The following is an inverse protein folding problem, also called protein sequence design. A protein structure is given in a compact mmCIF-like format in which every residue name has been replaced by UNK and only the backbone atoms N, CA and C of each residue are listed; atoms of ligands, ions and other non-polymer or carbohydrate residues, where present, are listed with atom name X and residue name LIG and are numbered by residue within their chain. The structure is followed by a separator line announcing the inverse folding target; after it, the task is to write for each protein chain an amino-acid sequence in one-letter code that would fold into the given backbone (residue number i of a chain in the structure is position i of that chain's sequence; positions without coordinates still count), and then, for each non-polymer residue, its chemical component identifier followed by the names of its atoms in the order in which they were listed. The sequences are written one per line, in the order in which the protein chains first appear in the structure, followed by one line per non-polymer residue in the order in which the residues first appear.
data_IF_993441389627
#
_entry.id   IF_993441389627
#
_cell.length_a   1.000
_cell.length_b   1.000
_cell.length_c   1.000
_cell.angle_alpha   90.00
_cell.angle_beta   90.00
_cell.angle_gamma   90.00
#
_symmetry.space_group_name_H-M   'P 1'
#
loop_
_entity.id
_entity.type
_entity.pdbx_description
1 polymer ?
#
# COMPACT_ATOMS: atom_id res chain seq x y z
N UNK A 1 -32.69 -34.31 -26.71
CA UNK A 1 -32.06 -33.02 -25.94
C UNK A 1 -32.08 -33.46 -24.34
N UNK A 2 -33.11 -33.88 -23.95
CA UNK A 2 -32.78 -33.61 -21.93
C UNK A 2 -31.66 -34.93 -21.99
N UNK A 3 -31.27 -36.39 -22.46
CA UNK A 3 -30.02 -36.90 -21.83
C UNK A 3 -28.82 -36.35 -22.81
N UNK A 4 -29.10 -35.43 -23.28
CA UNK A 4 -27.44 -34.53 -23.84
C UNK A 4 -26.81 -33.99 -22.52
N UNK A 5 -28.17 -32.99 -22.29
CA UNK A 5 -28.01 -31.96 -21.47
C UNK A 5 -27.68 -32.62 -20.12
N UNK A 6 -28.00 -33.53 -19.66
CA UNK A 6 -28.03 -34.06 -18.19
C UNK A 6 -26.05 -34.62 -17.99
N UNK A 7 -25.96 -35.18 -19.59
CA UNK A 7 -24.44 -36.08 -19.51
C UNK A 7 -23.82 -34.87 -19.68
N UNK A 8 -23.57 -33.66 -20.33
CA UNK A 8 -22.93 -32.29 -20.51
C UNK A 8 -22.58 -31.87 -18.45
N UNK A 9 -24.13 -31.33 -18.18
CA UNK A 9 -24.29 -31.29 -16.92
C UNK A 9 -23.05 -32.02 -16.02
N UNK A 10 -23.21 -33.30 -16.15
CA UNK A 10 -22.37 -34.36 -14.95
C UNK A 10 -20.80 -34.28 -15.61
N UNK A 11 -20.73 -33.76 -17.04
CA UNK A 11 -19.36 -34.22 -17.44
C UNK A 11 -18.80 -32.84 -16.80
N UNK A 12 -19.45 -31.60 -16.70
CA UNK A 12 -18.84 -30.42 -16.00
C UNK A 12 -19.13 -29.93 -14.55
N UNK A 13 -19.78 -31.00 -13.91
CA UNK A 13 -19.66 -30.54 -12.58
C UNK A 13 -18.61 -30.89 -12.07
N UNK A 14 -17.82 -31.23 -12.02
CA UNK A 14 -16.39 -31.75 -11.20
C UNK A 14 -15.48 -30.37 -11.71
N UNK A 15 -15.76 -29.31 -12.49
CA UNK A 15 -14.97 -28.55 -13.12
C UNK A 15 -15.81 -26.95 -12.34
N UNK A 16 -17.33 -27.04 -12.08
CA UNK A 16 -18.07 -26.72 -11.71
C UNK A 16 -17.66 -26.50 -10.16
N UNK A 17 -17.77 -27.63 -9.65
CA UNK A 17 -16.99 -27.56 -8.22
C UNK A 17 -15.87 -27.36 -7.52
N UNK A 18 -15.26 -27.42 -8.56
CA UNK A 18 -13.61 -26.79 -8.54
C UNK A 18 -13.49 -24.93 -8.40
N UNK A 19 -14.15 -24.87 -9.43
CA UNK A 19 -14.22 -22.97 -9.70
C UNK A 19 -14.88 -22.32 -8.56
N UNK A 20 -15.77 -23.29 -8.42
CA UNK A 20 -17.37 -23.06 -6.84
C UNK A 20 -16.22 -22.67 -5.90
N UNK A 21 -15.64 -23.88 -5.12
CA UNK A 21 -14.82 -24.06 -4.60
C UNK A 21 -13.51 -22.85 -4.05
N UNK A 22 -13.02 -22.67 -4.86
CA UNK A 22 -12.05 -21.23 -5.67
C UNK A 22 -12.63 -19.88 -4.50
N UNK A 23 -13.73 -19.91 -5.58
CA UNK A 23 -14.19 -18.29 -5.25
C UNK A 23 -15.40 -18.56 -4.05
N UNK A 24 -15.43 -19.89 -3.10
CA UNK A 24 -15.40 -20.12 -1.80
C UNK A 24 -14.49 -19.35 -0.92
N UNK A 25 -13.14 -19.78 -1.50
CA UNK A 25 -11.79 -19.88 -0.65
C UNK A 25 -11.31 -18.25 -0.59
N UNK A 26 -11.69 -17.69 -1.66
CA UNK A 26 -11.72 -16.06 -1.35
C UNK A 26 -12.51 -15.50 -1.13
N UNK A 27 -13.69 -15.94 -0.80
CA UNK A 27 -15.07 -15.05 0.49
C UNK A 27 -14.37 -15.95 1.74
N UNK A 28 -13.81 -16.44 2.21
CA UNK A 28 -13.96 -16.92 3.49
C UNK A 28 -12.48 -16.99 4.20
N UNK A 29 -11.71 -16.56 3.27
CA UNK A 29 -10.02 -17.14 3.94
C UNK A 29 -9.52 -15.42 3.89
N UNK A 30 -9.48 -15.01 5.14
CA UNK A 30 -8.79 -13.54 5.52
C UNK A 30 -7.32 -13.13 4.79
N UNK A 31 -7.35 -12.40 4.22
CA UNK A 31 -6.48 -11.56 3.90
C UNK A 31 -5.95 -10.08 4.43
N UNK A 32 -4.42 -10.02 3.91
CA UNK A 32 -4.39 -8.31 4.21
C UNK A 32 -5.44 -7.38 4.27
N UNK A 33 -6.33 -7.68 3.48
CA UNK A 33 -7.26 -6.06 3.23
C UNK A 33 -8.57 -6.76 4.23
N UNK A 34 -9.19 -8.02 4.41
CA UNK A 34 -9.79 -8.19 5.16
C UNK A 34 -9.38 -7.50 6.48
N UNK A 35 -8.19 -8.03 6.96
CA UNK A 35 -7.40 -7.87 8.44
C UNK A 35 -7.33 -6.31 8.92
N UNK A 36 -7.58 -5.98 7.61
CA UNK A 36 -7.17 -3.80 7.80
C UNK A 36 -8.77 -3.42 7.88
N UNK A 37 -9.02 -4.15 7.40
CA UNK A 37 -10.84 -3.56 7.42
C UNK A 37 -11.48 -3.91 8.45
N UNK A 38 -11.19 -5.04 9.31
CA UNK A 38 -11.91 -5.28 10.36
C UNK A 38 -11.27 -4.60 11.46
N UNK A 39 -9.81 -4.21 11.48
CA UNK A 39 -8.69 -4.00 12.64
C UNK A 39 -9.29 -2.63 12.47
N UNK A 40 -9.25 -1.52 11.29
CA UNK A 40 -9.43 -0.15 11.43
C UNK A 40 -10.83 0.29 12.18
N UNK A 41 -11.89 -0.70 12.24
CA UNK A 41 -12.92 -0.53 13.38
C UNK A 41 -12.73 0.10 14.66
N UNK A 42 -11.84 -0.70 15.31
CA UNK A 42 -10.84 -0.64 16.82
C UNK A 42 -10.11 0.85 16.98
N UNK A 43 -9.73 0.68 15.54
CA UNK A 43 -8.75 1.74 15.46
C UNK A 43 -9.01 3.12 15.53
N UNK A 44 -10.35 3.54 15.66
CA UNK A 44 -11.27 5.11 15.35
C UNK A 44 -11.05 5.67 16.60
N UNK A 45 -11.22 5.36 17.92
CA UNK A 45 -10.97 6.23 18.72
C UNK A 45 -9.65 6.34 19.56
N UNK A 46 -8.78 5.72 19.24
CA UNK A 46 -7.29 5.54 19.75
C UNK A 46 -5.97 6.45 18.64
N UNK A 47 -6.09 6.08 17.09
CA UNK A 47 -5.19 6.45 16.83
C UNK A 47 -5.14 7.94 16.46
N UNK A 48 -3.91 8.13 17.05
CA UNK A 48 -3.28 9.79 16.17
C UNK A 48 -2.65 9.81 15.21
N UNK A 49 -1.78 8.94 14.34
CA UNK A 49 -1.27 8.77 13.51
C UNK A 49 -2.09 7.62 12.60
N UNK A 50 -2.35 7.99 11.42
CA UNK A 50 -2.44 7.31 10.51
C UNK A 50 -1.43 7.02 8.97
N UNK A 51 -1.23 5.60 8.52
CA UNK A 51 0.04 6.10 7.91
C UNK A 51 -0.85 5.32 6.20
N UNK A 52 -0.73 5.88 5.15
CA UNK A 52 -1.49 5.36 3.98
C UNK A 52 -0.05 5.45 3.10
N UNK A 53 -0.20 4.85 1.73
CA UNK A 53 0.38 4.39 0.58
C UNK A 53 0.55 2.77 0.01
N UNK A 54 1.95 2.84 -0.07
CA UNK A 54 2.14 1.27 -1.25
C UNK A 54 3.09 0.13 -0.11
N UNK A 55 3.37 -0.37 -0.76
CA UNK A 55 4.45 -1.66 -0.09
C UNK A 55 5.92 -1.40 0.72
N UNK A 56 6.20 -0.14 0.32
CA UNK A 56 7.46 0.73 0.77
C UNK A 56 6.75 1.54 2.81
N UNK A 57 5.82 1.91 2.56
CA UNK A 57 5.40 2.41 4.09
C UNK A 57 4.64 1.06 4.35
N UNK A 58 4.11 0.21 4.02
CA UNK A 58 3.59 -1.21 4.60
C UNK A 58 4.41 -2.07 4.89
N UNK A 59 5.47 -2.20 4.71
CA UNK A 59 6.97 -2.65 4.93
C UNK A 59 7.68 -1.71 5.69
N UNK A 60 7.80 -0.47 5.58
CA UNK A 60 8.77 0.19 5.85
C UNK A 60 8.36 1.43 7.20
N UNK A 61 7.15 1.01 8.15
CA UNK A 61 6.75 2.34 9.00
C UNK A 61 5.77 1.06 9.53
N UNK A 62 6.46 0.12 11.13
CA UNK A 62 5.78 -0.29 11.64
C UNK A 62 5.10 0.58 12.85
N UNK A 63 3.93 0.87 13.31
CA UNK A 63 3.60 1.14 14.04
C UNK A 63 3.94 0.97 15.54
N UNK A 64 4.72 -0.04 16.12
CA UNK A 64 5.36 0.01 17.25
C UNK A 64 6.05 0.45 17.90
N UNK A 65 6.76 1.28 16.74
CA UNK A 65 8.25 2.27 17.40
C UNK A 65 7.59 3.28 17.27
N UNK A 66 6.37 4.00 16.90
CA UNK A 66 5.88 5.12 17.42
C UNK A 66 5.41 5.49 18.63
N UNK A 67 5.73 7.04 18.90
CA UNK A 67 5.40 7.42 20.39
C UNK A 67 3.90 7.33 20.71
N UNK A 68 3.43 7.78 19.42
CA UNK A 68 1.72 7.83 19.38
C UNK A 68 0.88 6.92 18.93
N UNK A 69 -0.13 6.63 19.12
CA UNK A 69 -0.69 5.66 18.77
C UNK A 69 -1.23 5.65 17.07
N UNK A 70 -0.73 4.50 16.31
CA UNK A 70 -0.33 4.18 15.23
C UNK A 70 -1.24 3.58 14.44
N UNK A 71 -1.43 3.39 13.23
CA UNK A 71 -2.19 2.34 12.47
C UNK A 71 -1.85 2.83 11.28
N UNK A 72 -1.37 1.74 10.17
CA UNK A 72 -0.90 1.34 8.83
C UNK A 72 -1.67 0.50 8.14
N UNK A 73 -2.67 1.51 7.59
CA UNK A 73 -3.43 1.40 6.43
C UNK A 73 -3.02 1.46 5.04
N UNK A 74 -1.95 1.28 4.68
CA UNK A 74 -1.05 1.06 3.64
C UNK A 74 -1.13 0.00 3.00
N UNK A 75 -0.98 -0.57 1.86
CA UNK A 75 -1.19 -2.37 1.36
C UNK A 75 0.08 -2.23 0.00
N UNK A 76 0.25 -3.00 -0.40
CA UNK A 76 1.01 -3.23 -1.68
C UNK A 76 0.73 -2.80 -2.96
N UNK A 77 1.25 -2.46 -3.31
CA UNK A 77 0.89 -1.36 -4.81
C UNK A 77 0.04 -0.58 -4.79
N UNK A 78 -0.74 -0.55 -3.37
CA UNK A 78 -1.67 0.56 -3.36
C UNK A 78 -0.98 1.76 -3.49
N UNK A 79 -2.12 2.11 -4.61
CA UNK A 79 -1.81 4.02 -6.09
C UNK A 79 -2.41 4.82 -4.53
N UNK A 80 -1.81 6.35 -4.62
CA UNK A 80 -2.54 7.43 -4.24
C UNK A 80 -4.39 7.26 -4.49
N UNK A 81 -4.43 6.69 -5.82
CA UNK A 81 -6.12 6.71 -6.02
C UNK A 81 -6.90 5.81 -5.02
N UNK A 82 -6.64 4.53 -4.30
CA UNK A 82 -6.75 3.75 -3.32
C UNK A 82 -6.34 4.42 -1.91
N UNK A 83 -5.40 5.35 -1.95
CA UNK A 83 -5.07 6.00 -0.92
C UNK A 83 -6.30 7.00 -0.58
N UNK A 84 -6.86 7.88 -1.55
CA UNK A 84 -7.74 8.80 -1.72
C UNK A 84 -9.55 8.10 -1.02
N UNK A 85 -9.93 6.85 -1.47
CA UNK A 85 -10.63 6.26 -1.57
C UNK A 85 -10.54 6.26 0.17
N UNK A 86 -9.49 5.57 0.62
CA UNK A 86 -9.44 4.76 1.79
C UNK A 86 -9.86 5.97 2.49
N UNK A 87 -9.08 7.04 2.38
CA UNK A 87 -9.21 8.26 3.39
C UNK A 87 -10.14 8.69 3.68
N UNK A 88 -11.70 8.32 1.97
CA UNK A 88 -12.64 9.75 1.82
C UNK A 88 -13.43 8.51 3.03
N UNK A 89 -13.18 7.03 3.16
CA UNK A 89 -14.27 6.10 3.93
C UNK A 89 -13.92 6.31 5.09
N UNK A 90 -12.75 6.94 5.56
CA UNK A 90 -11.98 6.24 7.00
C UNK A 90 -12.01 8.03 8.35
N UNK A 91 -11.66 9.00 6.97
CA UNK A 91 -11.09 9.87 7.99
C UNK A 91 -12.31 10.78 9.04
N UNK A 92 -13.20 10.71 8.25
CA UNK A 92 -14.53 11.28 8.91
C UNK A 92 -14.33 10.82 10.34
N UNK A 93 -14.36 9.02 10.70
CA UNK A 93 -14.37 8.32 11.80
C UNK A 93 -13.63 8.74 12.77
N UNK A 94 -12.12 8.87 12.33
CA UNK A 94 -11.35 8.86 13.75
C UNK A 94 -11.49 10.36 14.35
N UNK A 95 -11.47 9.56 15.88
CA UNK A 95 -11.58 10.73 17.00
C UNK A 95 -10.48 11.71 17.38
N UNK A 96 -9.44 11.18 17.46
CA UNK A 96 -8.11 11.60 17.95
C UNK A 96 -6.88 11.81 17.01
N UNK A 97 -7.37 11.32 15.54
CA UNK A 97 -5.94 11.91 14.39
C UNK A 97 -5.88 13.05 14.08
N UNK A 98 -4.31 13.28 14.61
CA UNK A 98 -3.67 14.21 14.10
C UNK A 98 -2.78 14.47 13.60
N UNK A 99 -2.47 13.70 12.95
CA UNK A 99 -1.43 13.29 11.26
C UNK A 99 -2.08 12.11 10.66
N UNK A 100 -1.75 12.50 9.21
CA UNK A 100 -1.69 11.38 8.16
C UNK A 100 0.35 11.60 7.58
N UNK A 101 0.13 10.13 7.47
CA UNK A 101 1.68 9.90 6.67
C UNK A 101 1.09 9.42 5.41
N UNK A 102 1.63 10.23 4.76
CA UNK A 102 1.28 9.61 3.10
C UNK A 102 2.29 9.48 2.11
N UNK A 103 2.76 8.13 1.66
CA UNK A 103 3.69 7.84 0.86
C UNK A 103 3.90 8.70 -0.81
N UNK A 104 5.01 9.54 -0.99
CA UNK A 104 5.51 9.77 -2.41
C UNK A 104 6.32 9.13 -2.69
N UNK A 105 6.74 7.99 -3.81
CA UNK A 105 8.14 7.08 -4.12
C UNK A 105 8.00 7.90 -5.56
N UNK A 106 9.00 6.90 -6.10
CA UNK A 106 9.14 7.24 -7.68
C UNK A 106 7.94 6.72 -8.66
N UNK A 107 7.37 6.27 -7.82
CA UNK A 107 6.42 5.78 -8.99
C UNK A 107 5.02 6.32 -8.68
N UNK A 108 4.65 6.88 -7.75
CA UNK A 108 2.96 7.50 -6.97
C UNK A 108 3.06 8.70 -7.63
N UNK A 109 3.67 9.67 -8.46
CA UNK A 109 3.16 10.94 -8.92
C UNK A 109 2.78 10.40 -10.41
N UNK A 110 3.37 9.62 -10.84
CA UNK A 110 2.99 9.32 -12.47
C UNK A 110 2.00 8.24 -12.27
N UNK A 111 1.85 7.16 -11.59
CA UNK A 111 1.03 6.19 -11.42
C UNK A 111 -0.31 6.56 -12.00
N UNK A 112 -0.96 6.24 -13.08
CA UNK A 112 -1.87 5.69 -14.07
C UNK A 112 -3.34 4.70 -13.01
N UNK A 113 -4.28 5.24 -13.26
CA UNK A 113 -5.54 4.31 -12.67
C UNK A 113 -5.70 3.53 -13.99
N UNK A 114 -6.00 2.30 -12.67
CA UNK A 114 -6.63 0.98 -14.06
C UNK A 114 -5.57 0.02 -15.20
N UNK A 115 -4.16 0.31 -13.93
CA UNK A 115 -2.84 -0.56 -14.73
C UNK A 115 -3.08 -2.10 -14.43
N UNK A 116 -1.85 -2.75 -14.57
CA UNK A 116 -1.68 -4.11 -14.13
C UNK A 116 -1.93 -4.45 -13.18
N UNK A 117 -1.10 -3.13 -11.98
CA UNK A 117 -0.84 -3.39 -10.53
C UNK A 117 -2.72 -3.77 -9.91
N UNK A 118 -3.53 -3.28 -11.18
CA UNK A 118 -5.05 -2.90 -10.62
C UNK A 118 -5.79 -3.86 -10.91
N UNK A 119 -5.04 -4.98 -11.64
CA UNK A 119 -5.98 -5.64 -12.28
C UNK A 119 -6.80 -6.85 -12.04
N UNK A 120 -6.63 -7.31 -9.95
CA UNK A 120 -7.10 -7.93 -9.55
C UNK A 120 -7.50 -7.22 -7.85
N UNK A 121 -6.28 -5.99 -7.50
CA UNK A 121 -6.16 -5.57 -6.41
C UNK A 121 -8.00 -4.39 -6.39
N UNK A 122 -8.30 -3.97 -7.30
CA UNK A 122 -9.80 -3.09 -7.21
C UNK A 122 -10.57 -4.03 -6.85
N UNK A 123 -10.64 -5.07 -7.40
CA UNK A 123 -11.88 -5.85 -6.64
C UNK A 123 -11.51 -6.31 -5.58
N UNK A 124 -10.19 -6.58 -4.88
CA UNK A 124 -9.64 -6.39 -3.59
C UNK A 124 -10.00 -5.08 -2.44
N UNK A 125 -10.20 -4.07 -2.93
CA UNK A 125 -10.95 -3.01 -2.13
C UNK A 125 -12.15 -2.96 -2.10
N UNK A 126 -12.87 -3.60 -3.38
CA UNK A 126 -13.86 -3.22 -3.46
C UNK A 126 -15.04 -4.46 -1.93
N UNK A 127 -13.79 -5.44 -2.58
CA UNK A 127 -15.01 -7.06 -1.68
C UNK A 127 -14.37 -6.98 0.15
N UNK A 128 -13.01 -6.86 0.43
CA UNK A 128 -12.38 -7.20 1.46
C UNK A 128 -12.26 -5.89 2.24
N UNK A 129 -12.37 -4.75 1.60
CA UNK A 129 -12.65 -3.42 2.20
C UNK A 129 -13.53 -2.52 2.41
N UNK A 130 -14.64 -2.96 1.52
CA UNK A 130 -16.03 -2.37 1.12
C UNK A 130 -15.98 -0.88 0.62
N UNK A 131 -14.99 -0.91 -0.54
CA UNK A 131 -15.02 0.16 -1.04
C UNK A 131 -15.85 0.46 -2.42
N UNK A 132 -16.36 1.18 -2.40
CA UNK A 132 -16.69 2.03 -3.88
C UNK A 132 -15.83 2.22 -4.97
N UNK A 133 -15.61 1.53 -5.99
CA UNK A 133 -14.61 1.30 -6.82
C UNK A 133 -15.11 1.85 -8.29
N UNK A 134 -15.10 3.25 -8.66
CA UNK A 134 -15.49 3.55 -9.59
C UNK A 134 -15.08 3.30 -11.09
N UNK A 135 -13.38 2.93 -11.30
CA UNK A 135 -13.07 1.96 -12.22
C UNK A 135 -13.45 0.45 -12.25
N UNK A 136 -14.48 0.34 -11.77
CA UNK A 136 -14.84 -1.43 -11.92
C UNK A 136 -15.63 -1.00 -13.21
N UNK A 137 -15.62 -2.15 -14.10
CA UNK A 137 -17.16 -1.73 -14.93
C UNK A 137 -17.64 -3.03 -14.63
N UNK A 138 -19.49 -2.41 -14.22
CA UNK A 138 -20.63 -3.43 -13.43
C UNK A 138 -20.87 -4.77 -14.72
N UNK A 139 -19.87 -4.97 -15.95
CA UNK A 139 -20.09 -6.12 -17.04
C UNK A 139 -18.81 -6.81 -16.93
N UNK A 140 -18.34 -6.17 -15.87
CA UNK A 140 -16.42 -7.38 -16.03
C UNK A 140 -16.86 -8.16 -14.53
N UNK A 141 -16.72 -9.22 -15.58
CA UNK A 141 -16.97 -10.62 -14.57
C UNK A 141 -16.47 -11.10 -13.36
N UNK A 142 -14.89 -10.23 -13.41
CA UNK A 142 -14.28 -10.69 -12.18
C UNK A 142 -14.82 -9.60 -11.21
N UNK A 143 -15.87 -8.72 -11.36
CA UNK A 143 -16.95 -7.89 -10.73
C UNK A 143 -17.62 -9.19 -9.87
N UNK A 144 -18.22 -10.16 -10.29
CA UNK A 144 -18.63 -11.21 -9.97
C UNK A 144 -17.95 -12.59 -9.00
N UNK A 145 -16.83 -12.55 -9.82
CA UNK A 145 -16.58 -13.68 -9.38
C UNK A 145 -14.65 -13.19 -9.16
N UNK A 146 -14.51 -13.24 -8.21
CA UNK A 146 -13.26 -12.44 -7.50
C UNK A 146 -12.20 -13.83 -8.09
N UNK A 147 -12.08 -15.07 -7.94
CA UNK A 147 -11.07 -16.32 -8.42
C UNK A 147 -10.95 -16.09 -9.60
N UNK A 148 -11.84 -15.25 -10.50
CA UNK A 148 -11.59 -14.91 -12.04
C UNK A 148 -10.19 -14.17 -11.85
N UNK A 149 -9.90 -12.87 -10.97
CA UNK A 149 -8.73 -12.27 -11.22
C UNK A 149 -7.15 -12.90 -11.09
N UNK A 150 -6.99 -13.99 -11.46
CA UNK A 150 -6.00 -14.31 -11.10
C UNK A 150 -6.15 -16.00 -12.02
N UNK A 151 -4.83 -16.18 -12.46
CA UNK A 151 -4.61 -17.62 -12.88
C UNK A 151 -5.22 -18.87 -12.34
N UNK A 152 -5.15 -19.92 -13.07
CA UNK A 152 -5.36 -21.13 -11.84
C UNK A 152 -3.94 -22.11 -11.41
N UNK A 153 -3.20 -21.51 -11.93
CA UNK A 153 -1.71 -21.63 -11.01
C UNK A 153 -1.87 -20.91 -9.90
N UNK A 154 -1.78 -19.43 -9.79
CA UNK A 154 -2.03 -18.61 -8.70
C UNK A 154 -3.04 -18.46 -7.87
N UNK A 155 -4.07 -19.18 -7.93
CA UNK A 155 -5.25 -19.81 -7.21
C UNK A 155 -4.92 -20.81 -6.42
N UNK A 156 -4.38 -21.70 -7.11
CA UNK A 156 -3.55 -23.28 -6.75
C UNK A 156 -2.37 -22.96 -5.58
N UNK A 157 -1.72 -22.28 -5.99
CA UNK A 157 -0.38 -21.36 -5.02
C UNK A 157 -0.87 -20.88 -4.08
N UNK A 158 -1.77 -20.06 -3.72
CA UNK A 158 -2.80 -19.21 -2.93
C UNK A 158 -3.14 -20.77 -1.63
N UNK A 159 -3.98 -21.06 -2.19
CA UNK A 159 -4.60 -22.47 -1.63
C UNK A 159 -3.75 -23.14 -0.83
N UNK A 160 -2.19 -24.26 -1.97
CA UNK A 160 -1.49 -24.42 -0.96
C UNK A 160 -0.65 -23.86 -0.22
N UNK A 161 -0.33 -22.69 -0.11
CA UNK A 161 0.09 -21.69 0.91
C UNK A 161 -1.00 -21.80 2.24
N UNK A 162 -2.53 -21.16 2.04
CA UNK A 162 -3.07 -21.54 2.91
C UNK A 162 -3.44 -22.98 3.59
N UNK A 163 -3.12 -23.92 3.34
CA UNK A 163 -3.47 -25.58 3.46
C UNK A 163 -2.08 -25.83 4.33
N UNK A 164 -0.83 -25.05 4.26
CA UNK A 164 0.93 -25.10 4.82
C UNK A 164 0.61 -24.42 5.93
N UNK A 165 0.22 -22.92 5.89
CA UNK A 165 0.78 -22.19 6.77
C UNK A 165 -0.66 -21.55 8.10
N UNK A 166 -2.02 -22.51 7.18
CA UNK A 166 -3.12 -22.68 7.59
C UNK A 166 -3.59 -20.26 8.20
N UNK A 167 -3.00 -19.56 7.20
CA UNK A 167 -3.12 -18.20 6.63
C UNK A 167 -2.59 -17.79 5.64
N UNK A 168 -3.01 -16.64 5.23
CA UNK A 168 -2.53 -15.56 4.07
C UNK A 168 -2.23 -14.37 4.37
N UNK A 169 -2.46 -13.97 5.46
CA UNK A 169 -2.29 -12.95 5.92
C UNK A 169 -0.74 -12.95 6.11
N UNK A 170 -0.65 -11.83 6.11
CA UNK A 170 1.49 -11.27 5.78
C UNK A 170 1.12 -9.82 6.71
N UNK A 171 0.14 -9.42 7.61
CA UNK A 171 0.25 -8.30 8.26
C UNK A 171 -0.26 -8.41 9.81
N UNK A 172 0.14 -7.75 10.52
CA UNK A 172 0.02 -7.88 11.99
C UNK A 172 -1.51 -6.89 12.52
N UNK A 173 -1.69 -6.66 13.72
CA UNK A 173 -3.08 -5.99 14.14
C UNK A 173 -3.26 -4.51 14.05
N UNK A 174 -1.89 -3.96 13.55
CA UNK A 174 -1.43 -2.48 13.41
C UNK A 174 -1.26 -2.25 11.78
N UNK A 175 -1.60 -3.42 11.18
CA UNK A 175 -1.30 -3.27 9.82
C UNK A 175 0.04 -3.32 9.35
N UNK A 176 0.97 -3.41 10.13
CA UNK A 176 2.24 -3.48 9.28
C UNK A 176 2.24 -5.17 8.88
N UNK A 177 3.18 -5.30 7.44
CA UNK A 177 3.63 -6.46 6.76
C UNK A 177 5.01 -6.84 7.36
N UNK A 178 4.79 -8.66 7.84
CA UNK A 178 5.42 -8.99 8.70
C UNK A 178 6.60 -9.83 7.77
N UNK A 179 5.97 -10.13 6.81
CA UNK A 179 6.97 -11.16 5.80
C UNK A 179 8.06 -10.84 5.32
N UNK A 180 8.70 -9.25 5.27
CA UNK A 180 9.96 -8.99 4.90
C UNK A 180 10.99 -9.05 5.97
N UNK A 181 11.51 -10.13 5.95
CA UNK A 181 12.30 -10.30 6.74
C UNK A 181 13.84 -10.39 6.52
N UNK A 182 15.07 -10.01 7.15
CA UNK A 182 16.16 -10.04 6.81
C UNK A 182 16.99 -10.98 6.69
N UNK A 183 16.36 -12.50 7.43
CA UNK A 183 16.96 -13.93 7.12
C UNK A 183 16.19 -13.87 5.69
N UNK A 184 15.29 -13.53 5.05
CA UNK A 184 14.65 -13.57 4.00
C UNK A 184 15.23 -12.56 2.73
N UNK A 185 15.92 -12.04 2.73
CA UNK A 185 16.15 -10.90 2.12
C UNK A 185 17.04 -11.70 0.95
N UNK A 186 17.05 -11.01 -0.35
CA UNK A 186 17.54 -10.95 -1.29
C UNK A 186 18.95 -10.97 -1.47
N UNK A 187 19.47 -12.17 -1.80
CA UNK A 187 21.05 -12.29 -1.94
C UNK A 187 21.58 -11.14 -2.80
N UNK A 188 21.16 -11.37 -4.36
CA UNK A 188 22.10 -9.98 -5.56
C UNK A 188 20.91 -8.74 -5.23
N UNK A 189 21.13 -7.52 -4.67
CA UNK A 189 20.55 -6.35 -4.44
C UNK A 189 20.89 -5.26 -5.52
N UNK A 190 21.62 -5.95 -6.27
CA UNK A 190 22.13 -4.90 -7.44
C UNK A 190 21.33 -5.59 -8.82
N UNK A 191 21.21 -6.65 -8.60
CA UNK A 191 20.40 -7.80 -10.22
C UNK A 191 18.68 -6.81 -9.84
N UNK A 192 18.40 -7.08 -8.48
CA UNK A 192 16.91 -6.84 -8.25
C UNK A 192 16.81 -5.45 -8.39
N UNK A 193 17.95 -4.46 -8.31
CA UNK A 193 17.58 -3.24 -8.84
C UNK A 193 17.44 -2.81 -10.07
N UNK A 194 18.01 -3.29 -10.56
CA UNK A 194 17.63 -3.25 -12.62
C UNK A 194 16.55 -3.77 -12.92
N UNK A 195 15.93 -5.09 -12.35
CA UNK A 195 14.65 -5.43 -12.53
C UNK A 195 13.57 -4.34 -12.13
N UNK A 196 13.69 -4.30 -10.87
CA UNK A 196 12.85 -3.14 -9.86
C UNK A 196 13.03 -1.77 -10.80
N UNK A 197 13.69 -1.27 -11.14
CA UNK A 197 13.82 0.21 -11.92
C UNK A 197 12.64 -0.21 -13.05
N UNK A 198 12.90 -0.98 -13.68
CA UNK A 198 12.95 -1.39 -15.46
C UNK A 198 11.08 -1.64 -15.12
N UNK A 199 11.00 -2.39 -13.90
CA UNK A 199 9.71 -2.59 -13.65
C UNK A 199 8.27 -0.81 -13.01
N UNK A 200 9.57 -0.13 -12.56
CA UNK A 200 8.96 1.09 -11.92
C UNK A 200 8.97 2.11 -12.85
N UNK A 201 9.85 1.84 -14.06
CA UNK A 201 10.14 3.61 -15.10
C UNK A 201 8.73 3.38 -15.84
N UNK A 202 8.04 4.33 -15.90
CA UNK A 202 6.81 4.59 -17.17
C UNK A 202 6.97 5.37 -17.78
N UNK A 203 8.06 6.32 -17.57
CA UNK A 203 8.36 7.38 -18.74
C UNK A 203 7.86 8.69 -18.46
N UNK A 204 6.26 8.19 -17.67
CA UNK A 204 5.79 9.29 -18.10
C UNK A 204 6.15 10.73 -16.71
N UNK A 205 5.58 11.91 -16.45
CA UNK A 205 5.89 12.92 -16.00
C UNK A 205 4.94 13.68 -16.17
N UNK A 206 3.58 13.42 -15.88
CA UNK A 206 2.54 14.06 -15.97
C UNK A 206 2.32 13.48 -14.56
N UNK A 207 2.31 14.04 -13.67
CA UNK A 207 1.52 14.46 -12.45
C UNK A 207 0.09 14.66 -11.90
N UNK A 208 -0.41 15.60 -12.89
CA UNK A 208 -1.55 16.11 -12.79
C UNK A 208 -2.93 15.85 -11.80
N UNK A 209 -3.05 15.14 -12.10
CA UNK A 209 -4.20 13.82 -11.21
C UNK A 209 -4.09 13.49 -10.42
N UNK A 210 -2.52 12.67 -9.88
CA UNK A 210 -1.84 12.32 -8.60
C UNK A 210 -1.83 13.60 -7.35
N UNK A 211 -1.32 14.90 -8.15
CA UNK A 211 -0.78 16.07 -7.56
C UNK A 211 -2.61 16.38 -6.92
N UNK A 212 -3.62 16.38 -7.86
CA UNK A 212 -5.26 16.75 -7.37
C UNK A 212 -5.66 15.88 -6.34
N UNK A 213 -5.65 14.51 -6.50
CA UNK A 213 -5.73 13.85 -4.85
C UNK A 213 -4.89 13.76 -3.91
N UNK A 214 -3.97 14.57 -3.93
CA UNK A 214 -2.74 14.66 -2.43
C UNK A 214 -3.58 16.25 -2.40
N UNK A 215 -3.86 16.94 -3.30
CA UNK A 215 -4.34 18.61 -2.51
C UNK A 215 -5.68 18.58 -1.84
N UNK A 216 -6.60 17.48 -2.76
CA UNK A 216 -7.66 17.46 -1.69
C UNK A 216 -7.64 16.70 -0.63
N UNK A 217 -6.47 15.42 -0.59
CA UNK A 217 -6.57 14.94 0.96
C UNK A 217 -5.83 16.33 1.85
N UNK A 218 -5.21 16.57 1.52
CA UNK A 218 -4.40 17.77 2.29
C UNK A 218 -5.28 19.21 2.42
N UNK A 219 -6.44 19.48 1.86
CA UNK A 219 -7.11 20.38 2.22
C UNK A 219 -8.71 19.81 3.04
N UNK A 220 -8.76 18.53 2.76
CA UNK A 220 -9.70 17.98 3.86
C UNK A 220 -8.97 17.95 5.76
N UNK A 221 -7.64 17.47 5.32
CA UNK A 221 -7.17 17.07 6.61
C UNK A 221 -6.85 18.87 7.12
N UNK A 222 -6.35 19.51 6.15
CA UNK A 222 -6.30 21.40 6.79
C UNK A 222 -7.73 21.51 7.86
N UNK A 223 -8.87 21.55 6.97
CA UNK A 223 -10.59 21.43 7.55
C UNK A 223 -10.32 21.10 8.86
N UNK A 224 -9.94 20.44 9.17
CA UNK A 224 -9.64 19.05 10.64
C UNK A 224 -8.77 19.20 11.27
N UNK A 225 -7.74 20.45 11.06
CA UNK A 225 -6.39 20.42 11.81
C UNK A 225 -5.69 19.52 11.89
N UNK A 226 -5.77 19.05 11.01
CA UNK A 226 -4.81 17.47 10.63
C UNK A 226 -3.56 17.54 10.02
N UNK A 227 -2.32 17.44 10.34
CA UNK A 227 -1.33 17.71 9.83
C UNK A 227 -1.08 16.23 8.44
N UNK A 228 -0.57 16.66 7.69
CA UNK A 228 -0.01 15.33 6.78
C UNK A 228 1.63 15.82 6.79
N UNK A 229 2.35 14.32 6.93
CA UNK A 229 3.74 14.16 6.52
C UNK A 229 3.22 13.65 5.04
N UNK A 230 4.13 14.18 3.86
CA UNK A 230 4.98 13.25 2.98
C UNK A 230 6.04 12.43 2.95
N UNK A 231 6.15 12.03 2.98
CA UNK A 231 7.31 10.73 2.98
C UNK A 231 7.84 9.60 1.76
N UNK A 232 9.07 10.11 1.92
CA UNK A 232 9.67 9.08 0.48
C UNK A 232 10.29 8.28 1.53
N UNK A 233 10.08 6.70 1.47
CA UNK A 233 11.11 5.73 2.05
C UNK A 233 12.39 5.68 1.56
N UNK A 234 13.32 5.12 2.66
CA UNK A 234 14.64 4.94 1.76
C UNK A 234 14.59 4.18 0.80
N UNK A 235 15.97 3.90 -0.29
CA UNK A 235 15.83 2.89 -1.19
C UNK A 235 17.18 2.24 -1.29
N UNK A 236 17.21 1.02 -2.07
CA UNK A 236 19.04 0.45 -1.53
C UNK A 236 19.85 1.31 -2.66
N UNK A 237 21.08 1.61 -2.60
CA UNK A 237 22.27 2.40 -2.45
C UNK A 237 22.59 2.14 -4.48
N UNK A 238 21.70 1.06 -4.96
CA UNK A 238 21.81 0.81 -6.37
C UNK A 238 20.59 0.45 -7.05
N UNK A 239 19.44 0.78 -6.02
CA UNK A 239 18.38 1.59 -6.64
C UNK A 239 18.39 2.97 -7.07
N UNK A 240 18.77 4.09 -6.03
CA UNK A 240 18.90 4.95 -6.13
C UNK A 240 20.22 5.93 -6.77
N UNK A 241 21.09 4.93 -6.83
CA UNK A 241 21.95 5.50 -8.39
C UNK A 241 21.40 5.15 -9.63
N UNK A 242 20.55 4.53 -9.73
CA UNK A 242 20.20 3.88 -11.35
C UNK A 242 18.83 4.41 -11.77
N UNK A 243 18.03 4.78 -11.28
CA UNK A 243 16.71 5.72 -11.53
C UNK A 243 16.88 6.79 -12.33
N UNK A 244 16.04 6.90 -12.81
CA UNK A 244 15.42 8.57 -13.88
C UNK A 244 15.66 9.71 -12.57
N UNK A 245 16.53 10.25 -12.72
CA UNK A 245 17.07 11.64 -11.79
C UNK A 245 16.20 12.61 -12.20
N UNK A 246 15.48 12.81 -13.48
CA UNK A 246 15.03 13.51 -14.00
C UNK A 246 13.67 13.90 -13.22
N UNK A 247 13.24 12.40 -13.20
CA UNK A 247 12.04 12.26 -13.23
C UNK A 247 11.40 12.25 -11.79
N UNK A 248 12.85 11.57 -10.90
CA UNK A 248 12.47 11.96 -9.39
C UNK A 248 12.85 13.11 -9.10
N UNK A 249 13.59 14.17 -9.25
CA UNK A 249 13.67 15.36 -9.35
C UNK A 249 12.89 16.28 -8.95
N UNK A 250 11.93 15.81 -10.84
CA UNK A 250 10.53 16.40 -10.35
C UNK A 250 9.66 16.14 -9.23
N UNK A 251 9.44 14.91 -8.95
CA UNK A 251 8.49 14.20 -7.80
C UNK A 251 9.22 15.24 -6.68
N UNK A 252 10.46 15.09 -5.94
CA UNK A 252 10.63 15.69 -4.99
C UNK A 252 10.08 17.54 -4.94
N UNK A 253 10.52 17.76 -6.27
CA UNK A 253 10.11 19.35 -6.45
C UNK A 253 8.36 19.46 -6.37
N UNK A 254 7.52 18.66 -6.49
CA UNK A 254 6.21 18.15 -6.46
C UNK A 254 6.31 18.23 -4.40
N UNK A 255 6.89 17.24 -4.16
CA UNK A 255 6.31 17.24 -2.91
C UNK A 255 7.19 18.72 -1.73
N UNK A 256 8.34 19.08 -2.17
CA UNK A 256 8.61 20.64 -1.40
C UNK A 256 7.39 21.16 -2.15
N UNK A 257 7.00 21.59 -2.79
CA UNK A 257 6.00 23.02 -3.68
C UNK A 257 4.56 22.05 -2.68
N UNK A 258 4.18 21.45 -2.37
CA UNK A 258 2.84 21.01 -1.71
C UNK A 258 3.21 21.31 -0.32
N UNK A 259 4.50 21.27 0.52
CA UNK A 259 4.97 21.35 1.76
C UNK A 259 5.00 23.38 1.90
N UNK A 260 5.38 24.09 0.74
CA UNK A 260 5.52 25.48 0.96
C UNK A 260 4.30 25.76 0.64
N UNK A 261 2.93 24.91 -0.09
CA UNK A 261 1.80 25.89 -0.27
C UNK A 261 0.76 25.52 1.21
N UNK A 262 1.33 24.69 1.78
CA UNK A 262 0.35 24.31 2.78
C UNK A 262 0.49 24.05 4.13
N UNK A 263 0.37 25.19 5.05
CA UNK A 263 0.96 25.23 6.13
C UNK A 263 0.86 23.84 7.16
N UNK A 264 -0.21 23.22 7.26
CA UNK A 264 -0.19 22.09 7.36
C UNK A 264 0.45 20.58 7.36
N UNK A 265 1.34 20.94 6.26
CA UNK A 265 2.42 20.06 5.39
C UNK A 265 3.69 19.87 5.51
N UNK A 266 4.20 18.85 5.92
CA UNK A 266 5.87 18.59 5.99
C UNK A 266 6.19 17.62 5.07
N UNK A 267 7.29 17.84 4.41
CA UNK A 267 7.86 16.35 3.73
C UNK A 267 9.03 15.88 4.59
N UNK A 268 9.66 14.93 4.48
CA UNK A 268 10.11 13.68 4.87
C UNK A 268 10.73 13.09 3.59
N UNK A 269 12.12 13.09 2.88
CA UNK A 269 12.58 12.68 2.12
C UNK A 269 13.79 11.72 1.93
N UNK A 270 13.97 10.70 2.74
CA UNK A 270 14.59 9.38 3.04
C UNK A 270 15.24 8.54 1.87
N UNK A 271 14.63 9.04 0.95
CA UNK A 271 15.27 8.36 -0.67
C UNK A 271 16.78 7.83 -0.51
N UNK A 272 17.69 8.64 -0.52
CA UNK A 272 19.00 8.76 -0.37
C UNK A 272 20.25 8.77 0.87
N UNK A 273 19.19 8.49 1.87
CA UNK A 273 19.69 8.76 3.07
C UNK A 273 20.91 8.04 3.27
N UNK A 274 22.33 8.81 4.35
CA UNK A 274 22.69 8.34 4.69
C UNK A 274 23.15 7.26 5.93
N UNK A 275 21.78 7.25 6.74
CA UNK A 275 21.85 6.40 7.62
C UNK A 275 21.02 5.30 7.38
N UNK A 276 21.10 4.81 5.86
CA UNK A 276 20.42 3.62 5.61
C UNK A 276 21.80 2.99 4.60
N UNK A 277 21.89 1.76 4.51
CA UNK A 277 23.18 0.64 3.74
C UNK A 277 22.23 -0.18 3.19
N UNK A 278 22.92 -1.00 2.20
CA UNK A 278 22.37 -2.24 1.69
C UNK A 278 21.63 -3.57 3.00
N UNK A 279 22.35 -3.42 3.55
CA UNK A 279 22.04 -4.29 5.08
C UNK A 279 20.87 -4.06 5.58
N UNK A 280 19.94 -2.86 5.20
CA UNK A 280 18.85 -2.30 6.00
C UNK A 280 17.29 -3.20 5.05
N UNK A 281 17.99 -3.33 3.75
CA UNK A 281 16.84 -3.90 2.95
C UNK A 281 16.70 -5.30 2.51
N UNK A 282 15.59 -5.46 2.52
CA UNK A 282 14.72 -7.16 1.71
C UNK A 282 15.23 -6.95 0.53
N UNK A 283 15.21 -6.09 -0.43
CA UNK A 283 15.24 -6.07 -2.21
C UNK A 283 15.81 -5.14 -2.12
N UNK A 284 15.99 -4.07 -3.70
CA UNK A 284 16.37 -2.98 -4.05
C UNK A 284 15.71 -1.79 -3.76
N UNK A 285 14.61 -2.09 -3.15
CA UNK A 285 13.43 -0.96 -2.95
C UNK A 285 13.00 -0.92 -1.59
N UNK A 286 12.76 -2.23 -1.44
CA UNK A 286 11.61 -2.28 0.20
C UNK A 286 12.92 -2.63 1.36
N UNK A 287 12.83 -2.10 2.57
CA UNK A 287 13.19 -2.54 4.04
C UNK A 287 12.59 -3.60 4.24
N UNK A 288 13.39 -4.42 5.02
CA UNK A 288 13.01 -5.55 6.30
C UNK A 288 12.51 -5.44 7.16
N UNK A 289 11.94 -6.05 8.24
CA UNK A 289 11.65 -5.72 9.42
C UNK A 289 13.21 -5.11 10.30
N UNK A 290 14.00 -5.29 10.32
CA UNK A 290 15.28 -4.07 11.45
C UNK A 290 15.55 -3.08 10.17
N UNK A 291 15.40 -2.98 9.37
CA UNK A 291 15.40 -1.35 8.22
C UNK A 291 14.11 -0.94 8.73
N UNK A 292 13.32 -1.79 8.77
CA UNK A 292 12.15 -0.69 8.55
C UNK A 292 11.43 -0.07 10.89
N UNK A 293 11.92 -0.93 11.61
CA UNK A 293 12.48 -0.49 12.93
C UNK A 293 13.14 0.94 12.89
N UNK A 294 14.34 1.26 12.12
CA UNK A 294 15.37 2.48 11.97
C UNK A 294 14.40 3.03 11.52
N UNK A 295 13.44 3.02 10.41
CA UNK A 295 12.88 3.79 9.38
C UNK A 295 11.94 4.27 10.58
N UNK A 296 11.50 3.63 11.16
CA UNK A 296 9.98 4.24 12.00
C UNK A 296 10.22 5.17 13.10
N UNK A 297 11.62 4.54 13.75
CA UNK A 297 11.91 5.99 14.62
C UNK A 297 12.27 6.81 14.22
N UNK A 298 12.98 7.59 13.44
CA UNK A 298 13.59 8.24 12.21
C UNK A 298 12.05 8.99 12.04
N UNK A 299 11.08 8.68 11.76
CA UNK A 299 9.66 9.09 11.54
C UNK A 299 9.19 9.34 12.64
N UNK A 300 9.07 8.81 14.02
CA UNK A 300 8.56 9.40 14.98
C UNK A 300 9.61 10.20 15.64
N UNK A 301 10.53 10.52 14.75
CA UNK A 301 11.88 11.75 15.84
C UNK A 301 11.65 13.12 14.90
N UNK A 302 11.21 13.23 13.58
CA UNK A 302 10.65 14.08 12.92
C UNK A 302 9.76 14.23 13.47
N UNK A 303 8.55 13.83 13.60
CA UNK A 303 7.35 14.20 13.60
C UNK A 303 7.30 14.80 15.21
N UNK A 304 7.74 14.17 16.62
CA UNK A 304 7.92 14.73 17.67
C UNK A 304 8.63 16.53 17.25
N UNK A 305 9.64 16.45 16.67
CA UNK A 305 10.69 17.67 15.86
C UNK A 305 9.64 18.71 15.75
N UNK A 306 8.76 18.47 14.66
CA UNK A 306 7.39 19.12 14.47
C UNK A 306 6.37 19.65 15.56
N UNK A 307 6.28 18.37 16.07
CA UNK A 307 4.83 18.36 16.97
C UNK A 307 5.79 20.12 18.20
N UNK A 308 7.11 20.01 18.63
CA UNK A 308 7.24 21.21 19.08
C UNK A 308 7.80 22.23 19.16
N UNK A 309 8.05 22.05 17.39
CA UNK A 309 7.81 23.80 16.70
C UNK A 309 6.85 24.18 17.04
N UNK A 310 5.52 23.40 17.11
CA UNK A 310 3.82 24.15 16.92
C UNK A 310 3.75 24.78 18.27
N UNK A 311 4.09 24.39 18.96
CA UNK A 311 4.00 24.82 20.95
C UNK A 311 4.97 25.64 20.95
N UNK A 312 5.93 26.14 20.25
CA UNK A 312 6.70 27.65 20.79
C UNK A 312 5.94 28.63 20.03
N UNK A 313 5.70 29.70 21.00
CA UNK A 313 5.05 31.10 21.18
C UNK A 313 5.78 31.59 19.89
#
# INVERSE_FOLDING_TARGET
MRKLIRKVFVFLSPILLVLISIEIFYRIVPNNYTIKNESVLEKYQDTEILILGNSHTFYGLNPVFFDKPTYNLANISQSLYFDKLLFDKHIDKFKKLKTIVLNIDYTSLSQLKNTDEDIWRKYYYKYYMDLNVPIINWYDRNNYFISGTKSFNSNLKLATRYFIDKTIVDCNKNGFGTNYTKQKKVLNIEENAVAAIKRHEDNLTDFTENITILESIIAKCKSKGINVVLITIPVSKNYAAKVNKKKLNKIFKCAVLLQKMNPNVSYLNLFNDSRFTNDDFYDADHLHNLGAEKCSQIVADFLKQKNKQILKP
#
